data_IF_612488393737
#
_entry.id   IF_612488393737
#
_cell.length_a   1.000
_cell.length_b   1.000
_cell.length_c   1.000
_cell.angle_alpha   90.00
_cell.angle_beta   90.00
_cell.angle_gamma   90.00
#
_symmetry.space_group_name_H-M   'P 1'
#
loop_
_entity.id
_entity.type
_entity.pdbx_description
1 polymer ?
#
# COMPACT_ATOMS: atom_id res chain seq x y z
N UNK A 1 -50.33 -19.94 -13.81
CA UNK A 1 -48.70 -19.94 -13.03
C UNK A 1 -48.18 -21.42 -13.77
N UNK A 2 -47.52 -21.34 -15.12
CA UNK A 2 -47.74 -22.06 -16.20
C UNK A 2 -45.86 -22.09 -16.61
N UNK A 3 -44.84 -22.09 -15.36
CA UNK A 3 -43.36 -21.99 -16.53
C UNK A 3 -43.68 -23.91 -16.32
N UNK A 4 -43.26 -24.30 -17.16
CA UNK A 4 -42.60 -25.91 -17.02
C UNK A 4 -41.29 -25.65 -16.40
N UNK A 5 -42.26 -26.50 -15.66
CA UNK A 5 -40.88 -26.96 -13.79
C UNK A 5 -39.73 -27.20 -14.58
N UNK A 6 -39.66 -28.04 -15.47
CA UNK A 6 -38.42 -28.72 -16.28
C UNK A 6 -37.56 -27.96 -16.64
N UNK A 7 -37.85 -26.78 -17.22
CA UNK A 7 -37.08 -25.56 -18.14
C UNK A 7 -36.01 -25.08 -17.05
N UNK A 8 -37.27 -25.02 -15.78
CA UNK A 8 -36.14 -24.07 -14.50
C UNK A 8 -35.27 -24.69 -14.26
N UNK A 9 -35.70 -26.27 -14.21
CA UNK A 9 -34.16 -27.06 -13.69
C UNK A 9 -32.97 -27.15 -14.45
N UNK A 10 -33.19 -27.02 -15.79
CA UNK A 10 -32.74 -26.94 -16.80
C UNK A 10 -31.75 -25.64 -16.90
N UNK A 11 -31.98 -24.78 -16.57
CA UNK A 11 -31.82 -23.72 -16.57
C UNK A 11 -30.81 -23.35 -15.66
N UNK A 12 -31.19 -23.19 -14.56
CA UNK A 12 -30.20 -23.47 -12.81
C UNK A 12 -29.11 -24.61 -13.42
N UNK A 13 -29.29 -26.10 -13.56
CA UNK A 13 -28.23 -26.91 -13.79
C UNK A 13 -27.17 -26.32 -14.82
N UNK A 14 -27.73 -25.31 -15.90
CA UNK A 14 -26.68 -24.73 -17.27
C UNK A 14 -26.20 -23.70 -16.13
N UNK A 15 -26.79 -22.74 -15.36
CA UNK A 15 -25.83 -21.86 -15.01
C UNK A 15 -25.32 -21.91 -13.73
N UNK A 16 -25.63 -23.40 -12.90
CA UNK A 16 -24.26 -23.97 -12.29
C UNK A 16 -23.36 -24.28 -12.78
N UNK A 17 -23.40 -25.24 -14.23
CA UNK A 17 -22.52 -25.69 -14.52
C UNK A 17 -21.76 -24.12 -15.30
N UNK A 18 -21.80 -23.59 -15.97
CA UNK A 18 -20.76 -22.44 -16.05
C UNK A 18 -20.49 -21.81 -15.11
N UNK A 19 -21.31 -21.31 -13.56
CA UNK A 19 -20.35 -21.07 -12.70
C UNK A 19 -19.53 -22.07 -12.18
N UNK A 20 -19.78 -23.13 -12.39
CA UNK A 20 -18.77 -24.29 -11.87
C UNK A 20 -17.40 -23.88 -12.41
N UNK A 21 -17.91 -23.87 -14.05
CA UNK A 21 -16.49 -24.03 -14.89
C UNK A 21 -15.92 -22.43 -14.59
N UNK A 22 -16.19 -21.22 -14.88
CA UNK A 22 -16.19 -19.75 -14.11
C UNK A 22 -14.67 -19.94 -13.22
N UNK A 23 -15.53 -20.35 -11.93
CA UNK A 23 -14.85 -20.60 -10.72
C UNK A 23 -13.58 -21.10 -10.90
N UNK A 24 -13.54 -22.80 -11.80
CA UNK A 24 -12.42 -23.42 -11.93
C UNK A 24 -11.34 -23.31 -12.90
N UNK A 25 -11.99 -21.89 -13.82
CA UNK A 25 -10.90 -21.03 -14.56
C UNK A 25 -10.31 -19.77 -13.60
N UNK A 26 -11.07 -19.20 -12.82
CA UNK A 26 -10.31 -18.37 -11.85
C UNK A 26 -9.61 -19.07 -10.99
N UNK A 27 -9.82 -20.47 -10.15
CA UNK A 27 -8.86 -21.10 -9.30
C UNK A 27 -7.79 -21.20 -10.30
N UNK A 28 -7.34 -21.65 -11.10
CA UNK A 28 -6.63 -22.15 -11.92
C UNK A 28 -5.26 -20.41 -12.18
N UNK A 29 -5.77 -19.56 -12.15
CA UNK A 29 -5.10 -18.18 -12.51
C UNK A 29 -4.76 -17.46 -11.28
N UNK A 30 -5.36 -18.08 -10.28
CA UNK A 30 -4.44 -17.61 -8.85
C UNK A 30 -5.73 -16.27 -8.44
N UNK A 31 -6.86 -16.79 -8.99
CA UNK A 31 -7.77 -14.93 -8.98
C UNK A 31 -8.33 -15.66 -7.29
N UNK A 32 -8.75 -14.09 -6.51
CA UNK A 32 -8.98 -14.07 -5.44
C UNK A 32 -10.16 -15.12 -4.67
N UNK A 33 -10.83 -15.54 -3.83
CA UNK A 33 -11.63 -15.78 -3.77
C UNK A 33 -13.07 -15.28 -3.68
N UNK A 34 -12.71 -13.96 -3.58
CA UNK A 34 -13.96 -13.09 -3.74
C UNK A 34 -15.23 -12.79 -5.59
N UNK A 35 -13.85 -12.54 -6.25
CA UNK A 35 -13.91 -12.75 -7.25
C UNK A 35 -14.53 -14.20 -8.22
N UNK A 36 -14.00 -15.28 -7.47
CA UNK A 36 -14.48 -16.75 -7.50
C UNK A 36 -15.79 -16.68 -7.46
N UNK A 37 -16.47 -16.10 -6.11
CA UNK A 37 -18.04 -15.90 -5.76
C UNK A 37 -18.54 -14.85 -6.29
N UNK A 38 -17.96 -13.60 -6.72
CA UNK A 38 -18.62 -12.83 -7.96
C UNK A 38 -18.99 -13.51 -9.23
N UNK A 39 -18.19 -14.41 -10.33
CA UNK A 39 -18.16 -14.96 -11.18
C UNK A 39 -19.35 -16.05 -11.30
N UNK A 40 -19.49 -16.90 -9.91
CA UNK A 40 -20.73 -17.79 -10.00
C UNK A 40 -22.08 -16.66 -9.83
N UNK A 41 -22.50 -15.68 -9.15
CA UNK A 41 -23.32 -15.18 -8.70
C UNK A 41 -23.91 -14.24 -10.04
N UNK A 42 -22.89 -14.08 -10.79
CA UNK A 42 -22.97 -13.47 -12.36
C UNK A 42 -23.71 -14.59 -13.03
N UNK A 43 -23.37 -16.15 -13.16
CA UNK A 43 -23.92 -17.15 -13.67
C UNK A 43 -25.02 -17.34 -13.39
N UNK A 44 -25.58 -17.00 -11.92
CA UNK A 44 -26.47 -17.75 -11.36
C UNK A 44 -27.96 -16.83 -11.36
N UNK A 45 -27.09 -15.21 -11.97
CA UNK A 45 -28.13 -14.15 -12.40
C UNK A 45 -28.55 -14.19 -13.52
N UNK A 46 -27.44 -14.67 -14.47
CA UNK A 46 -28.08 -14.89 -16.11
C UNK A 46 -29.25 -16.21 -16.40
N UNK A 47 -29.01 -17.32 -14.96
CA UNK A 47 -29.60 -18.42 -15.29
C UNK A 47 -31.17 -17.62 -15.05
N UNK A 48 -30.72 -16.93 -13.81
CA UNK A 48 -32.40 -16.36 -13.31
C UNK A 48 -33.28 -15.40 -15.09
N UNK A 49 -32.36 -14.57 -15.56
CA UNK A 49 -32.85 -13.65 -16.57
C UNK A 49 -33.20 -14.67 -17.60
N UNK A 50 -32.79 -15.66 -17.98
CA UNK A 50 -33.34 -16.56 -18.72
C UNK A 50 -34.41 -17.39 -18.05
N UNK A 51 -34.72 -17.79 -17.01
CA UNK A 51 -35.77 -18.12 -16.65
C UNK A 51 -37.00 -17.02 -16.65
N UNK A 52 -36.56 -15.63 -16.40
CA UNK A 52 -37.30 -14.23 -16.77
C UNK A 52 -38.19 -14.34 -18.19
N UNK A 53 -37.42 -14.64 -19.00
CA UNK A 53 -37.65 -14.13 -20.85
C UNK A 53 -38.65 -15.35 -20.92
N UNK A 54 -38.58 -16.75 -20.11
CA UNK A 54 -39.09 -17.90 -20.75
C UNK A 54 -40.50 -17.94 -19.65
N UNK A 55 -40.83 -17.18 -18.94
CA UNK A 55 -41.58 -16.91 -18.27
C UNK A 55 -42.82 -16.47 -18.92
N UNK A 56 -44.36 -16.66 -18.77
CA UNK A 56 -45.84 -16.11 -19.26
C UNK A 56 -45.82 -14.64 -19.08
N UNK A 57 -46.08 -13.87 -20.20
CA UNK A 57 -46.46 -12.48 -20.03
C UNK A 57 -47.88 -12.61 -19.04
N UNK A 58 -47.43 -11.92 -18.21
CA UNK A 58 -48.56 -11.50 -16.79
C UNK A 58 -49.47 -10.44 -17.91
N UNK A 59 -50.68 -10.93 -17.36
CA UNK A 59 -51.91 -10.15 -18.43
C UNK A 59 -51.81 -8.61 -17.77
N UNK A 60 -52.16 -7.61 -18.73
CA UNK A 60 -52.10 -6.36 -18.35
C UNK A 60 -52.47 -6.00 -17.14
N UNK A 61 -51.84 -4.92 -15.74
CA UNK A 61 -52.25 -4.55 -14.83
C UNK A 61 -52.86 -3.39 -14.94
N UNK A 62 -54.12 -2.64 -14.70
CA UNK A 62 -54.75 -1.60 -14.77
C UNK A 62 -55.52 -0.60 -13.49
N UNK A 63 -55.57 0.35 -13.24
CA UNK A 63 -56.15 1.01 -12.18
C UNK A 63 -55.34 1.14 -10.98
N UNK A 64 -55.42 1.33 -9.59
CA UNK A 64 -54.91 1.24 -8.11
C UNK A 64 -54.07 -0.14 -8.52
N UNK A 65 -54.41 -1.44 -8.69
CA UNK A 65 -53.40 -2.56 -8.45
C UNK A 65 -52.00 -2.49 -9.44
N UNK A 66 -51.72 -1.76 -10.85
CA UNK A 66 -50.76 -1.22 -11.01
C UNK A 66 -50.00 -0.24 -10.05
N UNK A 67 -50.21 0.58 -9.49
CA UNK A 67 -49.64 1.71 -8.97
C UNK A 67 -49.43 0.96 -7.60
N UNK A 68 -50.17 -0.01 -7.10
CA UNK A 68 -49.48 -0.86 -5.91
C UNK A 68 -48.29 -1.72 -6.44
N UNK A 69 -48.42 -2.30 -7.21
CA UNK A 69 -47.61 -3.22 -7.36
C UNK A 69 -46.01 -2.39 -8.19
N UNK A 70 -46.26 -1.49 -8.73
CA UNK A 70 -45.14 -0.42 -9.13
C UNK A 70 -44.19 0.12 -7.66
N UNK A 71 -45.40 0.62 -6.36
CA UNK A 71 -44.70 0.91 -5.15
C UNK A 71 -44.14 -0.06 -4.35
N UNK A 72 -44.76 -1.50 -4.59
CA UNK A 72 -44.06 -3.06 -4.06
C UNK A 72 -42.56 -2.99 -4.95
N UNK A 73 -43.00 -3.20 -5.58
CA UNK A 73 -41.40 -3.87 -6.78
C UNK A 73 -40.53 -2.19 -6.36
N UNK A 74 -40.64 -1.01 -6.21
CA UNK A 74 -39.72 0.02 -5.96
C UNK A 74 -38.91 -0.35 -3.97
N UNK A 75 -39.83 -0.49 -3.47
CA UNK A 75 -39.86 -0.98 -2.30
C UNK A 75 -38.99 -2.37 -1.72
N UNK A 76 -39.10 -3.22 -2.99
CA UNK A 76 -38.16 -4.27 -3.10
C UNK A 76 -36.79 -4.42 -3.30
N UNK A 77 -37.09 -3.27 -4.23
CA UNK A 77 -35.04 -2.73 -5.07
C UNK A 77 -34.54 -2.02 -4.42
N UNK A 78 -34.97 -0.84 -3.77
CA UNK A 78 -34.86 -0.25 -2.81
C UNK A 78 -33.92 -1.21 -1.47
N UNK A 79 -34.85 -1.84 -0.90
CA UNK A 79 -34.53 -2.71 -0.01
C UNK A 79 -33.32 -3.01 -0.32
N UNK A 80 -33.31 -4.41 -1.21
CA UNK A 80 -32.37 -5.12 -1.61
C UNK A 80 -30.83 -4.01 -1.65
N UNK A 81 -31.01 -3.29 -2.89
CA UNK A 81 -29.92 -2.23 -2.84
C UNK A 81 -29.94 -1.29 -1.50
N UNK A 82 -30.21 -1.62 -0.74
CA UNK A 82 -29.59 -0.67 0.35
C UNK A 82 -29.01 -1.71 1.55
N UNK A 83 -29.78 -2.75 1.99
CA UNK A 83 -30.12 -3.52 2.82
C UNK A 83 -28.73 -4.61 2.24
N UNK A 84 -28.84 -5.26 1.24
CA UNK A 84 -28.01 -6.13 0.32
C UNK A 84 -26.15 -5.19 0.71
N UNK A 85 -26.26 -4.46 0.21
CA UNK A 85 -24.58 -3.85 -0.04
C UNK A 85 -24.35 -4.00 1.43
N UNK A 86 -25.20 -3.20 2.73
CA UNK A 86 -24.47 -3.13 4.11
C UNK A 86 -24.34 -4.40 4.65
N UNK A 87 -25.06 -5.38 4.14
CA UNK A 87 -24.75 -6.26 5.15
C UNK A 87 -23.84 -7.35 4.67
N UNK A 88 -22.39 -6.74 3.27
CA UNK A 88 -21.59 -7.54 2.95
C UNK A 88 -20.60 -6.70 3.57
N UNK A 89 -19.14 -7.31 4.05
CA UNK A 89 -17.98 -6.75 4.26
C UNK A 89 -17.55 -5.33 3.73
N UNK A 90 -17.90 -4.20 4.17
CA UNK A 90 -17.85 -2.86 4.69
C UNK A 90 -16.59 -2.25 4.64
N UNK A 91 -15.90 -1.74 3.74
CA UNK A 91 -14.24 -0.89 4.12
C UNK A 91 -14.60 -0.19 5.63
N UNK A 92 -13.88 -0.74 6.52
CA UNK A 92 -14.08 0.00 7.89
C UNK A 92 -12.31 1.35 7.73
N UNK A 93 -12.35 2.10 7.90
CA UNK A 93 -11.05 2.91 7.67
C UNK A 93 -10.32 2.81 8.96
N UNK A 94 -11.01 2.32 10.33
CA UNK A 94 -10.45 2.21 11.19
C UNK A 94 -9.77 1.02 11.46
N UNK A 95 -10.55 0.04 11.38
CA UNK A 95 -10.32 -1.65 11.24
C UNK A 95 -9.19 -1.66 10.23
N UNK A 96 -8.53 -0.88 9.31
CA UNK A 96 -7.65 -1.48 7.85
C UNK A 96 -6.39 -0.30 8.07
N UNK A 97 -6.77 0.83 8.95
CA UNK A 97 -5.91 1.55 10.08
C UNK A 97 -5.23 0.58 11.05
N UNK A 98 -5.85 -0.18 11.66
CA UNK A 98 -5.44 -0.91 12.56
C UNK A 98 -4.60 -2.11 12.45
N UNK A 99 -5.09 -2.41 11.27
CA UNK A 99 -4.41 -3.61 10.41
C UNK A 99 -2.99 -3.44 9.72
N UNK A 100 -2.97 -2.22 9.41
CA UNK A 100 -1.79 -1.59 8.88
C UNK A 100 -0.94 -1.13 9.98
N UNK A 101 -1.31 -0.68 11.19
CA UNK A 101 -0.57 -0.68 12.12
C UNK A 101 0.11 -1.67 12.77
N UNK A 102 -0.62 -2.75 12.42
CA UNK A 102 0.05 -4.23 13.24
C UNK A 102 1.19 -4.73 12.01
N UNK A 103 0.63 -4.42 10.98
CA UNK A 103 1.74 -4.88 9.75
C UNK A 103 2.69 -4.07 9.93
N UNK A 104 2.81 -2.93 10.12
CA UNK A 104 4.14 -1.76 9.85
C UNK A 104 4.70 -2.26 11.20
N UNK A 105 4.15 -2.69 12.41
CA UNK A 105 4.50 -2.76 13.80
C UNK A 105 5.73 -4.04 13.51
N UNK A 106 5.03 -4.90 12.71
CA UNK A 106 5.87 -6.33 12.85
C UNK A 106 6.92 -5.97 11.40
N UNK A 107 6.90 -5.01 10.43
CA UNK A 107 7.43 -5.19 9.78
C UNK A 107 8.55 -4.09 10.58
N UNK A 108 8.46 -2.84 11.21
CA UNK A 108 9.67 -2.20 11.62
C UNK A 108 10.38 -3.25 12.98
N UNK A 109 9.69 -3.95 13.96
CA UNK A 109 10.34 -5.01 14.86
C UNK A 109 11.00 -5.87 13.52
N UNK A 110 10.67 -6.44 12.38
CA UNK A 110 11.53 -6.95 11.22
C UNK A 110 12.90 -6.61 10.49
N UNK A 111 12.59 -5.02 10.47
CA UNK A 111 13.46 -3.69 10.20
C UNK A 111 14.85 -3.81 10.83
N UNK A 112 15.59 -3.46 10.06
CA UNK A 112 16.67 -3.25 10.81
C UNK A 112 16.80 -2.23 11.96
N UNK A 113 16.32 -1.07 11.58
CA UNK A 113 15.95 -0.10 12.72
C UNK A 113 15.09 -0.81 13.86
N UNK A 114 14.42 -1.59 14.21
CA UNK A 114 13.79 -2.04 15.20
C UNK A 114 14.81 -2.71 15.77
N UNK A 115 15.74 -3.88 15.12
CA UNK A 115 16.96 -4.10 15.67
C UNK A 115 17.82 -3.63 16.24
N UNK A 116 18.24 -2.56 15.70
CA UNK A 116 19.17 -1.51 16.35
C UNK A 116 18.41 -0.87 17.82
N UNK A 117 17.30 -0.69 17.55
CA UNK A 117 16.44 0.36 18.83
C UNK A 117 16.45 -1.09 20.27
N UNK A 118 16.08 -2.25 19.50
CA UNK A 118 16.31 -3.34 20.46
C UNK A 118 17.74 -3.44 20.98
N UNK A 119 18.74 -3.08 20.26
CA UNK A 119 20.21 -3.60 20.93
C UNK A 119 20.47 -2.44 21.62
N UNK A 120 20.26 -1.02 21.05
CA UNK A 120 20.29 0.14 21.86
C UNK A 120 20.09 0.22 23.72
N UNK A 121 18.86 -0.30 23.34
CA UNK A 121 17.72 -0.89 25.05
C UNK A 121 18.29 -2.31 25.63
N UNK A 122 18.65 -3.00 24.95
CA UNK A 122 19.90 -3.97 25.84
C UNK A 122 20.95 -3.73 26.13
N UNK A 123 22.19 -2.40 25.59
CA UNK A 123 23.14 -1.99 26.24
C UNK A 123 23.02 -0.80 27.22
N UNK A 124 21.55 -0.56 27.08
CA UNK A 124 21.15 0.26 28.01
C UNK A 124 21.02 -0.04 29.51
N UNK A 125 20.32 -1.61 29.34
CA UNK A 125 20.52 -2.52 30.59
C UNK A 125 21.33 -3.25 30.83
N UNK A 126 22.78 -3.00 29.83
CA UNK A 126 23.61 -4.14 30.24
C UNK A 126 24.51 -2.88 31.06
N UNK A 127 24.48 -1.43 30.76
CA UNK A 127 25.20 -0.11 31.28
C UNK A 127 24.74 0.00 32.89
N UNK A 128 23.37 -0.41 33.02
CA UNK A 128 22.84 -0.06 34.00
C UNK A 128 22.89 -1.04 35.01
N UNK A 129 23.26 -2.69 34.53
CA UNK A 129 23.89 -3.73 35.28
C UNK A 129 25.42 -3.26 35.70
N UNK A 130 26.65 -2.79 35.28
CA UNK A 130 27.73 -2.43 34.94
C UNK A 130 27.57 -1.74 35.94
N UNK A 131 27.22 -0.17 36.37
CA UNK A 131 26.98 0.26 36.75
C UNK A 131 26.90 -0.33 38.72
N UNK A 132 25.41 -1.39 38.92
CA UNK A 132 25.03 -1.96 39.85
C UNK A 132 26.39 -2.84 39.92
N UNK A 133 27.24 -3.08 39.31
CA UNK A 133 27.87 -3.88 39.85
C UNK A 133 29.34 -3.21 39.90
N UNK A 134 29.74 -2.06 39.78
CA UNK A 134 30.66 -1.06 40.44
C UNK A 134 30.16 -1.01 41.89
N UNK A 135 28.84 -0.50 41.88
CA UNK A 135 28.43 -0.15 43.34
C UNK A 135 28.70 -1.18 44.30
N UNK A 136 28.86 -2.74 43.98
CA UNK A 136 28.94 -3.92 44.94
C UNK A 136 30.38 -3.67 44.95
N UNK A 137 30.95 -4.04 43.87
CA UNK A 137 32.43 -3.67 43.83
C UNK A 137 33.44 -2.59 44.64
N UNK A 138 32.77 -1.04 44.83
CA UNK A 138 33.00 -0.21 45.78
C UNK A 138 33.07 -0.71 47.41
N UNK A 139 31.57 -1.31 47.12
CA UNK A 139 31.05 -1.67 48.11
C UNK A 139 32.25 -2.84 49.05
N UNK A 140 32.97 -3.66 48.23
CA UNK A 140 33.72 -5.13 48.50
C UNK A 140 35.13 -4.74 48.82
N UNK A 141 35.98 -3.60 48.77
CA UNK A 141 36.83 -2.71 48.91
C UNK A 141 38.00 -3.02 49.84
N UNK A 142 37.37 -4.76 50.59
CA UNK A 142 38.40 -4.90 51.55
C UNK A 142 38.14 -6.34 51.77
N UNK A 143 39.14 -7.21 50.16
CA UNK A 143 39.38 -8.61 50.49
C UNK A 143 39.84 -9.14 49.27
N UNK A 144 41.09 -9.50 48.83
CA UNK A 144 41.31 -10.98 47.99
C UNK A 144 41.05 -10.67 46.52
N UNK A 145 42.40 -10.93 45.83
CA UNK A 145 42.34 -10.85 44.74
C UNK A 145 42.00 -12.29 43.87
N UNK A 146 41.95 -12.70 42.76
CA UNK A 146 42.24 -13.78 41.77
C UNK A 146 41.70 -13.65 40.37
N UNK A 147 42.59 -13.63 39.58
CA UNK A 147 42.71 -14.09 38.00
C UNK A 147 41.86 -13.27 36.95
N UNK A 148 42.49 -12.45 36.00
CA UNK A 148 42.24 -12.29 34.73
C UNK A 148 43.38 -13.96 33.78
N UNK A 149 42.62 -14.48 32.34
CA UNK A 149 43.08 -13.97 31.31
C UNK A 149 41.50 -14.42 30.36
N UNK A 150 42.17 -14.04 29.17
CA UNK A 150 42.81 -12.67 28.12
C UNK A 150 41.59 -11.73 27.19
N UNK A 151 42.03 -10.88 26.74
CA UNK A 151 42.20 -10.19 25.53
C UNK A 151 40.80 -10.75 24.48
N UNK A 152 40.22 -9.40 23.42
CA UNK A 152 40.25 -9.05 22.29
C UNK A 152 38.81 -9.30 21.86
N UNK A 153 38.51 -8.37 21.48
CA UNK A 153 37.69 -7.69 20.28
C UNK A 153 37.70 -6.06 20.12
N UNK A 154 38.51 -5.87 19.01
CA UNK A 154 37.99 -4.05 18.90
C UNK A 154 36.48 -4.06 18.83
N UNK A 155 36.07 -2.84 19.40
CA UNK A 155 34.45 -2.73 18.61
C UNK A 155 34.76 -2.63 17.34
N UNK A 156 33.60 -3.28 16.47
CA UNK A 156 33.11 -2.90 15.13
C UNK A 156 32.25 -1.51 15.12
N UNK A 157 32.87 -0.52 14.45
CA UNK A 157 32.24 0.47 13.16
C UNK A 157 30.64 0.26 13.54
N UNK A 158 30.02 1.15 14.40
CA UNK A 158 28.51 1.34 14.80
C UNK A 158 28.23 2.11 13.52
N UNK A 159 29.48 2.75 12.98
CA UNK A 159 29.02 3.95 12.10
C UNK A 159 28.83 3.70 10.61
N UNK A 160 28.55 2.63 10.34
CA UNK A 160 28.03 2.43 8.67
C UNK A 160 26.90 1.74 8.25
N UNK A 161 26.27 1.61 9.81
CA UNK A 161 25.19 0.64 9.93
C UNK A 161 24.35 1.85 9.58
N UNK A 162 24.14 2.86 10.35
CA UNK A 162 23.04 3.97 10.27
C UNK A 162 22.67 4.62 9.22
N UNK A 163 23.66 4.44 8.26
CA UNK A 163 23.72 5.29 7.10
C UNK A 163 22.94 4.42 5.70
N UNK A 164 23.48 2.97 5.83
CA UNK A 164 22.46 2.19 4.91
C UNK A 164 21.41 1.65 5.21
N UNK A 165 20.75 2.18 6.52
CA UNK A 165 19.51 2.10 7.01
C UNK A 165 18.72 2.83 6.32
N UNK A 166 19.29 4.14 6.56
CA UNK A 166 18.72 6.00 5.83
C UNK A 166 18.63 5.60 4.34
N UNK A 167 19.10 4.79 3.80
CA UNK A 167 19.28 5.09 2.10
C UNK A 167 18.05 3.92 1.68
N UNK A 168 17.83 2.79 2.44
CA UNK A 168 17.05 1.95 2.55
C UNK A 168 15.77 2.60 2.58
N UNK A 169 15.48 2.98 3.76
CA UNK A 169 14.07 3.86 3.78
C UNK A 169 13.76 4.99 2.61
N UNK A 170 14.51 5.66 1.59
CA UNK A 170 14.50 6.64 0.93
C UNK A 170 14.51 5.55 -0.15
N UNK A 171 14.81 4.13 -0.58
CA UNK A 171 14.38 3.33 -1.64
C UNK A 171 13.08 2.73 -1.47
N UNK A 172 12.95 2.55 -0.02
CA UNK A 172 11.57 1.65 0.20
C UNK A 172 10.06 3.02 -0.11
N UNK A 173 10.80 4.28 0.19
CA UNK A 173 9.80 5.40 0.04
C UNK A 173 9.24 5.83 -1.19
N UNK A 174 10.66 5.57 -2.19
CA UNK A 174 10.53 5.45 -3.76
C UNK A 174 9.25 4.40 -4.22
N UNK A 175 9.40 3.22 -3.83
CA UNK A 175 8.15 2.38 -3.98
C UNK A 175 7.32 2.26 -3.44
N UNK A 176 6.93 2.80 -2.11
CA UNK A 176 5.45 2.81 -1.51
C UNK A 176 4.92 4.10 -2.02
N UNK A 177 5.26 5.10 -2.31
CA UNK A 177 4.48 6.03 -2.99
C UNK A 177 4.72 6.18 -4.97
N UNK A 178 5.12 4.85 -5.16
CA UNK A 178 4.99 4.54 -6.88
C UNK A 178 5.77 5.64 -7.34
N UNK A 179 6.61 5.95 -6.94
CA UNK A 179 7.49 7.28 -7.78
C UNK A 179 7.56 6.62 -9.27
N UNK A 180 8.18 5.55 -9.85
CA UNK A 180 8.17 5.20 -11.02
C UNK A 180 6.92 5.30 -11.79
N UNK A 181 5.87 5.32 -11.16
CA UNK A 181 4.41 5.16 -11.93
C UNK A 181 4.88 6.72 -12.90
N UNK A 182 5.28 7.71 -12.39
CA UNK A 182 5.66 8.99 -13.48
C UNK A 182 6.99 8.63 -14.01
N UNK A 183 7.89 8.69 -12.93
CA UNK A 183 9.64 9.19 -12.89
C UNK A 183 10.13 7.84 -13.43
N UNK A 184 11.28 7.90 -14.25
CA UNK A 184 12.17 7.52 -14.78
C UNK A 184 13.51 7.50 -14.21
N UNK A 185 13.81 5.95 -13.47
CA UNK A 185 14.98 5.76 -12.85
C UNK A 185 15.76 4.50 -13.06
N UNK A 186 17.12 4.48 -13.24
CA UNK A 186 18.14 3.55 -13.54
C UNK A 186 17.22 2.89 -15.04
N UNK A 187 16.67 3.53 -16.16
CA UNK A 187 15.90 3.33 -17.29
C UNK A 187 14.83 2.61 -16.90
N UNK A 188 14.30 2.22 -15.93
CA UNK A 188 12.83 1.74 -15.32
C UNK A 188 12.25 2.76 -14.96
N UNK A 189 10.67 2.37 -14.96
CA UNK A 189 9.59 3.35 -15.27
C UNK A 189 8.76 4.27 -15.99
N UNK A 190 8.63 5.59 -15.38
CA UNK A 190 8.22 6.79 -16.55
C UNK A 190 7.27 6.61 -17.71
N UNK A 191 5.91 6.65 -18.23
CA UNK A 191 5.43 6.85 -18.82
C UNK A 191 4.98 8.30 -19.53
N UNK A 192 6.21 9.16 -19.40
CA UNK A 192 6.61 10.48 -19.87
C UNK A 192 5.88 11.56 -19.34
N UNK A 193 5.34 11.15 -18.02
CA UNK A 193 4.38 11.94 -16.88
C UNK A 193 5.38 12.88 -16.03
N UNK A 194 6.46 12.44 -15.83
CA UNK A 194 7.50 12.98 -15.19
C UNK A 194 9.16 13.17 -15.98
N UNK A 195 9.88 13.99 -15.18
CA UNK A 195 11.23 13.45 -16.00
C UNK A 195 11.87 12.31 -15.10
N UNK A 196 12.95 12.24 -16.09
CA UNK A 196 13.95 11.19 -15.83
C UNK A 196 14.98 11.89 -14.54
N UNK A 197 15.07 11.10 -13.59
CA UNK A 197 15.65 11.30 -12.46
C UNK A 197 17.08 11.01 -12.05
N UNK A 198 18.38 9.99 -13.48
CA UNK A 198 19.16 9.28 -13.02
C UNK A 198 20.33 10.56 -12.92
N UNK A 199 20.20 11.81 -12.88
CA UNK A 199 21.16 12.71 -12.69
C UNK A 199 20.86 13.71 -11.66
N UNK A 200 19.45 13.49 -11.15
CA UNK A 200 18.98 14.81 -9.94
C UNK A 200 19.89 15.35 -9.11
N UNK A 201 20.48 14.25 -8.25
CA UNK A 201 21.91 14.63 -7.39
C UNK A 201 22.83 15.23 -7.96
N UNK A 202 23.06 15.48 -9.47
CA UNK A 202 23.97 16.77 -9.99
C UNK A 202 23.45 18.14 -9.95
N UNK A 203 22.24 17.93 -9.87
CA UNK A 203 20.94 19.73 -10.79
C UNK A 203 20.67 19.96 -9.18
N UNK A 204 20.29 19.07 -8.28
CA UNK A 204 20.00 19.29 -6.43
C UNK A 204 20.27 19.26 -5.59
N UNK A 205 20.50 19.83 -4.40
CA UNK A 205 20.53 19.22 -3.19
C UNK A 205 19.57 18.64 -2.86
N UNK A 206 19.96 18.22 -1.84
CA UNK A 206 18.85 17.11 -0.82
C UNK A 206 18.14 17.76 -0.44
N UNK A 207 18.36 18.90 0.01
CA UNK A 207 17.07 20.29 0.80
C UNK A 207 16.14 20.13 -0.23
N UNK A 208 16.86 20.88 -1.78
CA UNK A 208 16.13 21.18 -2.74
C UNK A 208 15.50 19.82 -3.47
N UNK A 209 15.55 19.20 -2.91
CA UNK A 209 14.59 17.68 -3.51
C UNK A 209 13.80 17.54 -2.33
N UNK A 210 13.88 17.44 -1.26
CA UNK A 210 12.82 17.27 -0.54
C UNK A 210 12.02 18.25 -0.67
N UNK A 211 12.12 20.01 -1.10
CA UNK A 211 11.65 20.63 -1.05
C UNK A 211 10.55 20.49 -2.14
N UNK A 212 11.11 20.05 -3.12
CA UNK A 212 10.50 19.39 -4.36
C UNK A 212 9.06 18.70 -4.07
N UNK A 213 10.06 17.50 -2.94
CA UNK A 213 8.81 16.51 -2.75
C UNK A 213 7.63 17.16 -2.29
N UNK A 214 7.79 17.45 -1.50
CA UNK A 214 6.79 18.25 -0.43
C UNK A 214 5.57 19.33 -0.49
N UNK A 215 6.49 19.84 -1.90
CA UNK A 215 5.91 21.20 -2.77
C UNK A 215 6.46 21.38 -3.90
N UNK A 216 5.41 20.29 -4.94
CA UNK A 216 5.96 19.81 -6.63
C UNK A 216 6.06 21.50 -6.99
N UNK A 217 5.32 22.29 -6.85
CA UNK A 217 5.62 23.52 -7.37
C UNK A 217 6.29 24.43 -7.23
N UNK A 218 7.15 23.79 -5.72
CA UNK A 218 8.72 25.01 -6.13
C UNK A 218 9.60 25.03 -6.74
N UNK A 219 9.62 23.59 -8.05
CA UNK A 219 10.55 23.64 -9.15
C UNK A 219 9.69 23.03 -10.41
N UNK A 220 10.25 23.89 -11.61
CA UNK A 220 9.67 22.93 -12.66
C UNK A 220 10.92 22.70 -13.27
N UNK A 221 10.46 21.16 -14.23
CA UNK A 221 11.79 20.86 -15.19
C UNK A 221 11.22 21.26 -16.02
N UNK A 222 12.72 21.47 -16.98
CA UNK A 222 12.70 22.08 -18.16
C UNK A 222 11.70 21.57 -19.46
N UNK A 223 11.30 21.74 -19.83
CA UNK A 223 10.31 20.73 -21.20
C UNK A 223 9.01 19.91 -20.52
N UNK A 224 8.66 20.37 -19.40
CA UNK A 224 7.63 19.69 -18.51
C UNK A 224 6.33 20.67 -18.49
N UNK A 225 6.61 22.13 -18.55
CA UNK A 225 5.84 23.02 -18.20
C UNK A 225 4.34 22.78 -18.53
N UNK A 226 3.84 22.00 -19.21
CA UNK A 226 2.34 21.73 -18.98
C UNK A 226 1.82 21.05 -18.01
N UNK A 227 2.88 19.99 -17.86
CA UNK A 227 2.67 18.84 -16.62
C UNK A 227 2.71 19.43 -15.34
N UNK A 228 3.76 20.53 -15.07
CA UNK A 228 4.07 21.25 -13.69
C UNK A 228 2.61 22.37 -13.80
N UNK A 229 2.50 23.06 -14.68
CA UNK A 229 0.86 23.62 -14.57
C UNK A 229 -0.40 23.30 -14.27
N UNK A 230 -0.70 22.09 -15.08
CA UNK A 230 -1.69 20.93 -14.88
C UNK A 230 -1.51 19.92 -13.50
N UNK A 231 -0.28 20.28 -12.73
CA UNK A 231 -0.17 19.39 -11.14
C UNK A 231 0.22 18.39 -11.37
N UNK A 232 0.84 17.77 -12.29
CA UNK A 232 0.34 16.08 -12.25
C UNK A 232 1.25 15.20 -11.74
N UNK A 233 2.22 15.79 -10.62
CA UNK A 233 2.79 15.42 -9.73
C UNK A 233 1.95 15.85 -8.12
N UNK A 234 1.18 15.02 -7.44
CA UNK A 234 0.95 14.97 -6.51
C UNK A 234 0.95 15.73 -5.35
N UNK A 235 0.47 16.63 -4.84
CA UNK A 235 0.69 18.22 -3.33
C UNK A 235 1.05 17.06 -2.24
N UNK A 236 -0.02 15.83 -1.84
CA UNK A 236 -0.43 15.24 -0.61
C UNK A 236 0.64 14.72 0.01
N UNK A 237 2.43 14.54 -0.78
CA UNK A 237 3.45 14.22 -0.05
C UNK A 237 3.96 14.46 1.22
N UNK A 238 3.41 15.77 1.68
CA UNK A 238 4.03 16.27 3.12
C UNK A 238 3.04 15.59 4.10
N UNK A 239 1.78 15.47 3.38
CA UNK A 239 0.87 14.74 4.93
C UNK A 239 0.49 13.59 4.40
N UNK A 240 1.50 12.28 3.49
CA UNK A 240 1.30 11.19 3.28
C UNK A 240 2.96 10.15 3.97
N UNK A 241 3.94 11.22 4.38
CA UNK A 241 5.28 10.89 4.45
C UNK A 241 5.78 11.87 5.67
N UNK A 242 6.29 10.96 6.44
CA UNK A 242 6.85 11.34 7.48
C UNK A 242 8.28 12.86 7.31
N UNK A 243 8.95 13.51 8.11
CA UNK A 243 9.68 14.51 7.33
C UNK A 243 10.80 14.02 7.28
N UNK A 244 11.66 13.34 7.94
CA UNK A 244 12.51 12.42 8.42
C UNK A 244 12.57 10.83 6.75
N UNK A 245 11.70 10.70 6.79
CA UNK A 245 11.27 9.37 5.39
C UNK A 245 11.27 10.40 4.09
N UNK A 246 10.75 11.46 4.19
CA UNK A 246 11.04 12.60 3.12
C UNK A 246 12.56 13.07 2.89
N UNK A 247 13.59 13.14 3.68
CA UNK A 247 14.82 13.73 3.66
C UNK A 247 15.32 12.25 3.13
N UNK A 248 15.03 11.05 3.66
CA UNK A 248 16.05 9.91 3.22
C UNK A 248 15.65 9.91 1.70
N UNK A 249 13.97 9.82 1.25
CA UNK A 249 13.92 9.79 -0.09
C UNK A 249 15.00 10.65 -0.60
N UNK A 250 14.91 11.86 -0.46
CA UNK A 250 15.66 13.24 -0.54
C UNK A 250 17.19 12.58 -0.78
N UNK A 251 17.68 12.36 0.08
CA UNK A 251 19.22 11.93 0.02
C UNK A 251 19.33 10.49 -0.59
N UNK A 252 18.74 9.95 -0.84
CA UNK A 252 18.55 8.40 -1.77
C UNK A 252 18.68 9.24 -3.26
N UNK A 253 18.15 10.01 -3.59
CA UNK A 253 17.69 10.48 -4.75
C UNK A 253 18.81 10.94 -5.08
N UNK A 254 19.13 11.80 -4.03
CA UNK A 254 21.39 12.38 -4.31
C UNK A 254 22.15 11.86 -4.54
N UNK A 255 21.89 10.65 -4.51
CA UNK A 255 23.15 9.75 -4.79
C UNK A 255 23.17 9.65 -6.59
N UNK A 256 21.80 9.65 -7.17
CA UNK A 256 21.85 9.37 -8.63
C UNK A 256 22.35 10.64 -9.48
N UNK A 257 23.57 10.53 -9.90
CA UNK A 257 24.56 11.68 -10.28
C UNK A 257 25.24 10.85 -12.09
N UNK A 258 23.95 10.16 -12.84
CA UNK A 258 24.42 9.84 -13.86
C UNK A 258 24.53 10.69 -15.03
N UNK A 259 25.47 11.32 -15.41
CA UNK A 259 25.48 12.37 -16.09
C UNK A 259 25.41 12.17 -17.75
N UNK A 260 25.61 11.07 -18.38
CA UNK A 260 25.16 10.51 -19.60
C UNK A 260 24.05 10.13 -19.90
N UNK A 261 22.73 10.68 -18.81
CA UNK A 261 21.42 10.73 -18.56
C UNK A 261 21.18 12.15 -18.54
N UNK A 262 20.37 12.48 -19.86
CA UNK A 262 19.89 13.74 -19.87
C UNK A 262 18.67 14.02 -18.87
N UNK A 263 18.52 14.49 -17.76
CA UNK A 263 17.88 14.69 -16.57
C UNK A 263 17.64 16.51 -17.03
N UNK A 264 16.14 16.69 -17.54
CA UNK A 264 16.01 17.90 -17.43
C UNK A 264 15.99 19.09 -16.47
N UNK A 265 16.61 20.26 -16.53
CA UNK A 265 16.93 21.18 -15.32
C UNK A 265 15.92 21.68 -14.95
N UNK A 266 16.12 21.74 -13.36
CA UNK A 266 15.17 22.18 -12.71
C UNK A 266 15.09 23.84 -12.39
N UNK A 267 14.16 24.10 -12.75
CA UNK A 267 13.71 25.99 -12.66
C UNK A 267 13.37 26.07 -11.19
N UNK A 268 13.52 27.04 -10.51
CA UNK A 268 13.27 27.04 -9.22
C UNK A 268 12.06 28.15 -9.74
N UNK A 269 10.63 27.91 -8.51
CA UNK A 269 9.52 28.79 -9.08
C UNK A 269 9.37 29.15 -7.93
N UNK A 270 8.82 30.44 -7.60
CA UNK A 270 8.33 31.17 -6.38
C UNK A 270 7.18 31.38 -6.07
#
# INVERSE_FOLDING_TARGET
MGIRMGNIFKKLGVGLAVGGVLVGIARSQSVPADFQVLFLVIALIGAIIFMLLDAQPIGAMSGGKSLVSVVVFWVLLITVYVVGPSLLPQFNPEDEKAKIGKLLEKERKNSAQGKADELIARVKALDAQVKALEDRLKGVGGGQVAATPPAGEKPPAAASASAGDFMKVGEEQWQLQECYNCHKLRGEGGKKRGPELDNIGALLTVDEIQEKIGNPKSFMAEGYEKEWQKGIMPNKFKDLMDPKEMQALAAWLGTFKNASVNTPKPIKKN
#
